data_IF_817251547435
#
_entry.id   IF_817251547435
#
_cell.length_a   1.000
_cell.length_b   1.000
_cell.length_c   1.000
_cell.angle_alpha   90.00
_cell.angle_beta   90.00
_cell.angle_gamma   90.00
#
_symmetry.space_group_name_H-M   'P 1'
#
loop_
_entity.id
_entity.type
_entity.pdbx_description
1 polymer ?
#
# COMPACT_ATOMS: atom_id res chain seq x y z
N UNK A 1 39.76 38.88 -22.25
CA UNK A 1 38.55 37.87 -22.50
C UNK A 1 39.00 36.79 -22.08
N UNK A 2 39.15 36.62 -20.83
CA UNK A 2 38.79 35.65 -19.93
C UNK A 2 38.57 35.47 -18.76
N UNK A 3 37.03 35.25 -18.79
CA UNK A 3 35.85 35.05 -17.45
C UNK A 3 35.18 34.14 -17.43
N UNK A 4 35.00 33.40 -18.77
CA UNK A 4 33.89 32.80 -19.27
C UNK A 4 33.95 31.19 -18.48
N UNK A 5 35.06 30.85 -18.62
CA UNK A 5 35.33 28.86 -18.79
C UNK A 5 35.27 28.52 -17.41
N UNK A 6 35.64 28.89 -16.26
CA UNK A 6 36.12 29.35 -14.70
C UNK A 6 34.88 28.46 -14.44
N UNK A 7 33.59 29.12 -14.40
CA UNK A 7 32.33 28.77 -13.79
C UNK A 7 31.85 27.74 -14.08
N UNK A 8 31.68 27.33 -15.56
CA UNK A 8 31.21 25.54 -16.22
C UNK A 8 31.49 24.78 -15.58
N UNK A 9 32.72 24.83 -15.43
CA UNK A 9 33.60 23.45 -14.65
C UNK A 9 33.02 23.43 -13.26
N UNK A 10 32.96 24.26 -12.49
CA UNK A 10 32.75 24.32 -10.82
C UNK A 10 31.45 23.39 -10.98
N UNK A 11 30.33 24.07 -11.50
CA UNK A 11 29.04 23.30 -11.62
C UNK A 11 28.96 21.66 -12.54
N UNK A 12 29.87 21.64 -13.17
CA UNK A 12 29.46 20.28 -13.95
C UNK A 12 30.38 18.89 -12.71
N UNK A 13 31.39 19.60 -11.75
CA UNK A 13 32.10 19.05 -10.89
C UNK A 13 30.53 18.69 -9.37
N UNK A 14 30.03 19.33 -9.18
CA UNK A 14 29.02 19.42 -8.00
C UNK A 14 28.05 18.41 -8.69
N UNK A 15 27.57 18.70 -9.58
CA UNK A 15 26.64 17.65 -10.55
C UNK A 15 26.98 16.14 -10.36
N UNK A 16 28.35 15.86 -10.57
CA UNK A 16 28.79 14.84 -10.44
C UNK A 16 28.99 13.98 -8.74
N UNK A 17 29.10 14.83 -7.81
CA UNK A 17 29.57 14.70 -6.64
C UNK A 17 27.84 14.55 -5.66
N UNK A 18 27.14 15.07 -6.80
CA UNK A 18 25.57 14.97 -5.81
C UNK A 18 25.07 13.49 -6.61
N UNK A 19 25.56 12.58 -7.74
CA UNK A 19 24.98 11.99 -8.72
C UNK A 19 26.32 10.51 -8.03
N UNK A 20 27.16 11.03 -7.49
CA UNK A 20 28.11 9.89 -6.94
C UNK A 20 27.30 9.28 -5.45
N UNK A 21 27.06 8.18 -5.68
CA UNK A 21 26.60 6.89 -4.82
C UNK A 21 25.23 7.65 -3.72
N UNK A 22 24.18 7.50 -4.44
CA UNK A 22 23.26 6.26 -3.58
C UNK A 22 24.07 4.58 -3.62
N UNK A 23 24.23 4.32 -2.71
CA UNK A 23 24.52 2.85 -3.02
C UNK A 23 23.54 2.10 -3.42
N UNK A 24 23.24 1.30 -4.35
CA UNK A 24 22.53 0.70 -5.15
C UNK A 24 21.56 -0.22 -3.82
N UNK A 25 20.59 0.36 -3.69
CA UNK A 25 19.89 0.19 -2.13
C UNK A 25 19.37 -1.38 -2.46
N UNK A 26 19.74 -2.35 -1.59
CA UNK A 26 19.00 -3.54 -1.87
C UNK A 26 17.38 -3.17 -1.48
N UNK A 27 16.74 -3.50 -2.48
CA UNK A 27 14.84 -3.26 -2.03
C UNK A 27 15.01 -3.88 -0.96
N UNK A 28 13.76 -3.30 -0.37
CA UNK A 28 13.60 -3.15 1.26
C UNK A 28 12.75 -4.89 0.89
N UNK A 29 12.31 -5.62 1.95
CA UNK A 29 10.84 -6.42 2.05
C UNK A 29 9.68 -5.59 1.38
N UNK A 30 9.20 -4.55 1.59
CA UNK A 30 7.97 -4.04 1.35
C UNK A 30 8.32 -3.79 0.07
N UNK A 31 9.75 -3.13 -0.83
CA UNK A 31 9.55 -2.76 -1.86
C UNK A 31 8.97 -4.45 -2.73
N UNK A 32 9.78 -5.45 -2.59
CA UNK A 32 9.64 -6.62 -3.04
C UNK A 32 8.28 -6.90 -3.34
N UNK A 33 7.71 -6.95 -2.00
CA UNK A 33 5.94 -7.29 -1.88
C UNK A 33 5.37 -6.10 -2.95
N UNK A 34 5.74 -4.97 -2.90
CA UNK A 34 4.90 -4.02 -3.94
C UNK A 34 5.30 -4.05 -5.17
N UNK A 35 6.63 -4.63 -5.49
CA UNK A 35 6.33 -5.47 -7.07
C UNK A 35 5.70 -6.69 -7.42
N UNK A 36 5.56 -7.34 -6.76
CA UNK A 36 4.42 -8.46 -6.54
C UNK A 36 3.52 -8.23 -6.62
N UNK A 37 2.59 -7.60 -5.52
CA UNK A 37 1.34 -6.86 -6.01
C UNK A 37 1.24 -6.60 -6.85
N UNK A 38 1.93 -5.77 -7.53
CA UNK A 38 1.48 -5.14 -8.87
C UNK A 38 1.66 -5.87 -9.91
N UNK A 39 2.71 -7.05 -9.95
CA UNK A 39 3.03 -7.88 -11.35
C UNK A 39 1.50 -9.21 -11.36
N UNK A 40 1.20 -9.35 -9.78
CA UNK A 40 0.07 -10.23 -9.36
C UNK A 40 -1.30 -9.47 -9.95
N UNK A 41 -1.80 -8.16 -9.86
CA UNK A 41 -2.60 -7.48 -10.24
C UNK A 41 -2.62 -7.52 -11.80
N UNK A 42 -1.40 -6.76 -12.77
CA UNK A 42 -1.43 -7.26 -14.32
C UNK A 42 -1.80 -8.55 -15.03
N UNK A 43 -1.94 -9.43 -13.81
CA UNK A 43 -1.85 -10.98 -14.39
C UNK A 43 -3.48 -11.53 -14.41
N UNK A 44 -4.43 -10.60 -13.91
CA UNK A 44 -5.83 -10.47 -14.02
C UNK A 44 -6.25 -11.85 -13.12
N UNK A 45 -5.78 -11.69 -11.81
CA UNK A 45 -6.91 -12.78 -11.13
C UNK A 45 -7.95 -11.55 -10.59
N UNK A 46 -9.23 -12.27 -10.64
CA UNK A 46 -10.44 -11.38 -11.23
C UNK A 46 -10.42 -10.76 -10.29
N UNK A 47 -10.33 -10.69 -8.74
CA UNK A 47 -10.30 -10.17 -7.59
C UNK A 47 -9.49 -8.54 -7.23
N UNK A 48 -8.32 -8.85 -8.36
CA UNK A 48 -7.42 -6.89 -8.20
C UNK A 48 -7.73 -5.88 -9.42
N UNK A 49 -8.84 -6.03 -9.65
CA UNK A 49 -9.46 -4.56 -10.34
C UNK A 49 -9.88 -3.95 -9.76
N UNK A 50 -9.87 -2.70 -9.81
CA UNK A 50 -9.12 -2.29 -10.90
C UNK A 50 -7.31 -2.02 -10.84
N UNK A 51 -6.41 -1.92 -11.43
CA UNK A 51 -5.25 -2.28 -11.54
C UNK A 51 -4.65 -1.07 -10.64
N UNK A 52 -3.79 -1.19 -9.60
CA UNK A 52 -3.55 -0.23 -8.69
C UNK A 52 -2.09 0.83 -9.44
N UNK A 53 -2.31 2.04 -9.19
CA UNK A 53 -0.85 2.47 -9.94
C UNK A 53 -0.23 3.32 -8.81
N UNK A 54 -0.37 3.37 -7.81
CA UNK A 54 -0.16 3.77 -6.62
C UNK A 54 -0.50 2.79 -5.03
N UNK A 55 0.91 2.33 -4.75
CA UNK A 55 0.63 1.36 -3.62
C UNK A 55 1.41 1.89 -2.27
N UNK A 56 0.86 2.09 -0.98
CA UNK A 56 1.24 2.83 0.06
C UNK A 56 1.25 1.80 1.12
N UNK A 57 2.61 1.93 1.54
CA UNK A 57 2.45 0.93 3.23
C UNK A 57 1.35 1.96 3.91
N UNK A 58 0.75 1.53 4.94
CA UNK A 58 -0.16 1.87 6.24
C UNK A 58 0.87 1.89 7.26
N UNK A 59 1.16 0.38 7.62
CA UNK A 59 1.37 0.10 8.86
C UNK A 59 1.56 -2.03 8.65
N UNK A 60 2.61 -2.31 9.77
CA UNK A 60 2.62 -3.52 9.85
C UNK A 60 1.80 -4.60 10.32
N UNK A 61 1.71 -5.44 10.43
CA UNK A 61 0.82 -6.59 11.21
C UNK A 61 1.39 -6.80 12.51
N UNK A 62 1.19 -7.51 13.27
CA UNK A 62 1.62 -8.05 14.59
C UNK A 62 2.56 -8.98 13.77
N UNK A 63 1.86 -9.90 12.96
CA UNK A 63 2.80 -11.28 12.64
C UNK A 63 3.63 -10.70 11.73
N UNK A 64 4.14 -9.31 11.52
CA UNK A 64 4.95 -8.64 10.36
C UNK A 64 4.47 -8.36 8.60
N UNK A 65 3.25 -8.96 8.45
CA UNK A 65 2.57 -8.73 6.86
C UNK A 65 2.63 -7.23 6.81
N UNK A 66 2.61 -6.48 5.59
CA UNK A 66 2.17 -5.61 5.38
C UNK A 66 0.55 -5.31 4.91
N UNK A 67 0.43 -3.88 5.36
CA UNK A 67 -0.95 -3.43 5.36
C UNK A 67 -0.93 -2.36 4.33
N UNK A 68 -1.76 -2.28 3.22
CA UNK A 68 -1.52 -1.38 2.35
C UNK A 68 -2.97 -1.25 1.96
N UNK A 69 -2.80 0.52 1.43
CA UNK A 69 -3.80 0.59 0.76
C UNK A 69 -2.96 1.58 -1.43
N UNK A 70 -3.70 1.37 -2.19
CA UNK A 70 -3.87 1.21 -3.35
C UNK A 70 -4.93 2.40 -4.19
N UNK A 71 -4.30 2.94 -4.88
CA UNK A 71 -5.29 3.79 -5.68
C UNK A 71 -4.91 3.44 -7.31
N UNK A 72 -5.73 3.45 -8.28
CA UNK A 72 -5.74 3.46 -9.52
C UNK A 72 -5.81 4.83 -10.27
N UNK A 73 -5.59 4.94 -11.34
CA UNK A 73 -5.06 6.12 -12.17
C UNK A 73 -6.67 7.00 -12.44
N UNK A 74 -7.78 6.27 -12.19
CA UNK A 74 -9.18 6.54 -12.08
C UNK A 74 -9.98 7.38 -10.60
N UNK A 75 -9.03 7.00 -9.48
CA UNK A 75 -9.48 7.39 -8.23
C UNK A 75 -10.02 6.03 -7.51
N UNK A 76 -10.28 5.41 -7.88
CA UNK A 76 -10.32 3.84 -7.36
C UNK A 76 -9.78 3.68 -6.35
N UNK A 77 -10.40 3.07 -4.98
CA UNK A 77 -9.38 2.79 -3.65
C UNK A 77 -9.64 0.36 -3.25
N UNK A 78 -7.99 0.65 -3.44
CA UNK A 78 -8.17 -1.28 -3.14
C UNK A 78 -7.28 -0.94 -1.63
N UNK A 79 -7.90 -1.90 -0.88
CA UNK A 79 -6.73 -2.37 0.63
C UNK A 79 -6.26 -3.54 0.59
N UNK A 80 -4.67 -4.18 0.87
CA UNK A 80 -4.56 -5.47 1.21
C UNK A 80 -3.72 -6.29 2.30
N UNK A 81 -3.66 -7.18 3.03
CA UNK A 81 -2.67 -7.16 3.55
C UNK A 81 -1.81 -8.81 2.92
N UNK A 82 -0.35 -8.47 3.07
CA UNK A 82 0.29 -9.02 2.44
C UNK A 82 1.85 -9.65 2.93
N UNK A 83 2.28 -10.86 3.07
CA UNK A 83 3.18 -11.09 3.21
C UNK A 83 4.45 -10.30 2.62
N UNK A 84 6.13 -10.86 3.30
CA UNK A 84 7.24 -10.37 2.32
C UNK A 84 7.19 -10.55 1.13
N UNK A 85 6.52 -11.87 0.59
CA UNK A 85 6.51 -12.85 -1.05
C UNK A 85 5.43 -11.61 -1.01
N UNK A 86 4.51 -10.99 -1.04
CA UNK A 86 3.72 -10.01 -2.07
C UNK A 86 2.42 -11.69 -1.53
N UNK A 87 2.24 -11.95 -1.04
CA UNK A 87 0.74 -13.46 -1.20
C UNK A 87 -0.37 -12.56 -0.20
N UNK A 88 -1.55 -13.20 -0.04
CA UNK A 88 -2.22 -12.62 1.08
C UNK A 88 -3.50 -12.13 0.41
N UNK A 89 -4.42 -11.61 1.14
CA UNK A 89 -5.39 -11.13 0.56
C UNK A 89 -5.62 -9.55 0.42
N UNK A 90 -6.05 -8.90 -0.93
CA UNK A 90 -6.73 -7.54 -1.05
C UNK A 90 -8.01 -7.45 -1.82
N UNK A 91 -8.63 -6.33 -1.32
CA UNK A 91 -10.21 -6.25 -1.54
C UNK A 91 -10.08 -4.82 -1.94
N UNK A 92 -11.05 -4.71 -3.22
CA UNK A 92 -11.04 -3.65 -3.60
C UNK A 92 -12.62 -2.93 -3.67
N UNK A 93 -12.93 -2.25 -3.87
CA UNK A 93 -14.39 -1.53 -4.28
C UNK A 93 -13.82 -0.36 -5.44
N UNK A 94 -14.54 -0.26 -6.11
CA UNK A 94 -14.71 0.94 -7.54
C UNK A 94 -15.79 1.54 -6.49
N UNK A 95 -15.04 2.92 -6.63
CA UNK A 95 -15.46 4.12 -5.78
C UNK A 95 -16.00 5.02 -6.82
N UNK A 96 -17.49 5.42 -7.23
CA UNK A 96 -17.83 6.30 -7.81
C UNK A 96 -18.02 7.45 -6.68
N UNK A 97 -17.62 7.75 -5.22
CA UNK A 97 -17.97 8.78 -4.17
C UNK A 97 -16.76 8.90 -4.17
N UNK A 98 -16.95 10.49 -3.86
CA UNK A 98 -15.77 11.40 -3.79
C UNK A 98 -14.84 11.22 -2.49
N UNK A 99 -15.08 10.51 -1.70
CA UNK A 99 -14.14 9.97 -0.24
C UNK A 99 -14.72 8.24 -0.51
N UNK A 100 -14.13 7.27 -1.47
CA UNK A 100 -14.86 5.62 -1.25
C UNK A 100 -14.00 5.41 -0.20
N UNK A 101 -14.63 4.26 0.37
CA UNK A 101 -14.06 3.73 1.44
C UNK A 101 -14.27 2.24 0.89
N UNK A 102 -13.58 1.27 1.86
CA UNK A 102 -13.45 -0.19 1.58
C UNK A 102 -12.67 -0.92 2.59
N UNK A 103 -13.85 -1.73 3.52
CA UNK A 103 -13.43 -3.06 3.86
C UNK A 103 -13.04 -4.31 3.40
N UNK A 104 -12.16 -4.78 4.70
CA UNK A 104 -11.96 -6.31 3.94
C UNK A 104 -11.65 -6.79 5.40
N UNK A 105 -12.28 -8.58 5.37
CA UNK A 105 -11.53 -8.98 6.36
C UNK A 105 -10.69 -10.45 5.63
N UNK A 106 -9.83 -10.76 6.50
CA UNK A 106 -8.65 -11.69 6.63
C UNK A 106 -9.21 -13.00 7.69
N UNK A 107 -9.48 -14.25 6.93
CA UNK A 107 -9.51 -15.40 8.10
C UNK A 107 -8.39 -15.72 8.19
N UNK A 108 -7.67 -15.95 9.53
CA UNK A 108 -6.39 -16.46 9.69
C UNK A 108 -6.81 -18.18 9.67
N UNK A 109 -5.53 -18.61 9.45
CA UNK A 109 -5.27 -20.18 9.56
C UNK A 109 -5.31 -20.28 11.20
N UNK A 110 -4.24 -21.40 11.09
CA UNK A 110 -4.09 -22.29 12.94
C UNK A 110 -3.30 -21.25 12.98
N UNK A 111 -3.09 -20.51 14.13
CA UNK A 111 -1.53 -19.23 14.38
C UNK A 111 -1.81 -18.30 13.69
N UNK A 112 -2.67 -17.75 12.99
CA UNK A 112 -2.87 -16.69 12.50
C UNK A 112 -3.62 -15.86 13.20
N UNK A 113 -3.73 -14.24 13.16
CA UNK A 113 -4.58 -13.52 13.29
C UNK A 113 -5.96 -13.62 12.67
N UNK A 114 -7.18 -13.46 13.42
CA UNK A 114 -8.13 -12.55 12.26
C UNK A 114 -8.41 -11.30 12.02
N UNK A 115 -8.70 -10.87 10.70
CA UNK A 115 -8.34 -9.20 10.46
C UNK A 115 -9.11 -8.41 10.01
N UNK A 116 -9.91 -7.67 11.05
CA UNK A 116 -10.41 -6.55 10.07
C UNK A 116 -9.84 -5.18 9.47
N UNK A 117 -10.13 -4.75 8.41
CA UNK A 117 -9.44 -3.49 7.68
C UNK A 117 -10.54 -2.85 6.72
N UNK A 118 -9.97 -1.29 6.95
CA UNK A 118 -10.68 -0.66 6.81
C UNK A 118 -9.89 0.70 5.92
N UNK A 119 -10.25 1.17 4.68
CA UNK A 119 -9.37 2.21 4.28
C UNK A 119 -10.29 3.07 3.78
N UNK A 120 -10.15 4.60 3.70
CA UNK A 120 -10.99 5.67 3.20
C UNK A 120 -9.83 6.61 2.64
N UNK A 121 -10.08 7.18 1.74
CA UNK A 121 -9.03 8.34 0.44
C UNK A 121 -9.52 9.49 1.49
N UNK A 122 -7.85 10.32 2.07
CA UNK A 122 -8.11 10.87 2.55
C UNK A 122 -7.33 12.00 2.28
N UNK A 123 -7.11 13.02 1.35
CA UNK A 123 -5.97 13.69 0.29
C UNK A 123 -5.04 14.58 1.41
N UNK A 124 -5.92 14.76 2.43
CA UNK A 124 -5.50 15.92 3.64
C UNK A 124 -4.35 15.25 4.72
N UNK A 125 -4.56 13.35 4.47
CA UNK A 125 -3.37 12.78 5.95
C UNK A 125 -2.30 12.36 5.17
N UNK A 126 -1.08 12.33 5.80
CA UNK A 126 0.15 12.30 5.24
C UNK A 126 0.45 11.07 4.09
N UNK A 127 -0.51 9.89 4.51
CA UNK A 127 -0.65 9.05 3.21
C UNK A 127 -1.03 9.19 2.54
N UNK A 128 -2.49 10.31 2.56
CA UNK A 128 -3.32 10.21 1.19
C UNK A 128 -4.64 9.55 1.66
N UNK A 129 -4.87 8.74 2.54
CA UNK A 129 -5.79 7.54 3.68
C UNK A 129 -5.87 7.56 4.80
N UNK A 130 -6.92 7.93 5.76
CA UNK A 130 -7.60 7.00 6.63
C UNK A 130 -7.56 5.86 6.59
N UNK A 131 -7.12 4.99 7.86
CA UNK A 131 -7.32 3.52 7.93
C UNK A 131 -7.73 3.03 9.71
N UNK A 132 -7.90 1.84 9.38
CA UNK A 132 -8.36 1.09 10.40
C UNK A 132 -7.98 -0.52 10.25
N UNK A 133 -7.08 -0.96 11.53
CA UNK A 133 -7.04 -2.69 11.42
C UNK A 133 -6.69 -3.27 12.51
N UNK A 134 -7.69 -3.98 12.74
CA UNK A 134 -7.80 -4.67 14.24
C UNK A 134 -7.87 -6.34 13.69
N UNK A 135 -7.24 -6.46 14.93
CA UNK A 135 -7.07 -8.07 14.81
C UNK A 135 -8.04 -8.88 16.08
N UNK A 136 -8.18 -9.63 15.66
CA UNK A 136 -9.67 -11.23 16.84
C UNK A 136 -8.61 -12.00 16.93
N UNK A 137 -8.92 -12.89 17.85
CA UNK A 137 -8.44 -14.15 18.52
C UNK A 137 -9.36 -14.92 17.79
N UNK A 138 -10.60 -14.94 17.31
CA UNK A 138 -11.38 -15.82 17.22
C UNK A 138 -12.58 -15.04 15.63
N UNK A 139 -12.75 -15.91 14.88
CA UNK A 139 -12.85 -15.91 13.53
C UNK A 139 -15.00 -15.02 13.94
N UNK A 140 -15.32 -15.69 15.01
CA UNK A 140 -16.54 -15.44 15.59
C UNK A 140 -16.33 -13.80 16.13
N UNK A 141 -15.67 -13.52 16.93
CA UNK A 141 -15.44 -12.05 16.81
C UNK A 141 -15.11 -10.96 15.96
N UNK A 142 -14.02 -11.39 14.99
CA UNK A 142 -14.43 -10.84 13.33
C UNK A 142 -15.84 -10.70 12.63
N UNK A 143 -16.50 -11.88 13.18
CA UNK A 143 -17.95 -12.18 12.46
C UNK A 143 -18.68 -10.82 13.06
N UNK A 144 -18.65 -10.97 14.54
CA UNK A 144 -19.30 -9.81 15.43
C UNK A 144 -19.17 -8.39 15.35
N UNK A 145 -18.07 -7.92 14.33
CA UNK A 145 -17.51 -6.66 14.30
C UNK A 145 -17.97 -6.57 13.30
N UNK A 146 -17.87 -6.98 11.68
CA UNK A 146 -17.94 -7.23 10.74
C UNK A 146 -19.51 -6.68 10.58
N UNK A 147 -20.52 -7.44 11.04
CA UNK A 147 -21.91 -7.63 11.08
C UNK A 147 -22.74 -6.29 11.90
N UNK A 148 -21.81 -5.74 12.87
CA UNK A 148 -22.09 -4.42 13.77
C UNK A 148 -21.49 -3.55 12.82
N UNK A 149 -20.54 -3.06 11.81
CA UNK A 149 -20.00 -2.30 10.90
C UNK A 149 -20.98 -2.33 9.58
N UNK A 150 -21.87 -3.33 9.27
CA UNK A 150 -22.17 -3.26 8.20
C UNK A 150 -23.66 -2.89 8.22
N UNK A 151 -24.79 -3.01 10.01
CA UNK A 151 -25.73 -2.48 10.23
C UNK A 151 -25.33 -0.76 10.06
N UNK A 152 -24.09 0.13 10.64
CA UNK A 152 -23.74 0.94 10.72
C UNK A 152 -24.02 1.80 9.33
N UNK A 153 -23.42 1.30 8.34
CA UNK A 153 -23.32 1.72 7.23
C UNK A 153 -24.65 2.49 6.43
#
# INVERSE_FOLDING_TARGET
>A
MWAGIVGAAVLAILFFCNAVQRPPHSPTEWERAQVQVLENSNHNEPLLTPVPHTITLLERTSDGDFFYAAKNKVGSIMLGIVNARGEGTSCGAVGTDPEPAVSCGSWGGEGEAYIAAWVQRAPQSATGFRHELREFATEAELQAYLDLKIEAA
#
